data_IF_346804712472
#
_entry.id   IF_346804712472
#
_cell.length_a   1.000
_cell.length_b   1.000
_cell.length_c   1.000
_cell.angle_alpha   90.00
_cell.angle_beta   90.00
_cell.angle_gamma   90.00
#
_symmetry.space_group_name_H-M   'P 1'
#
loop_
_entity.id
_entity.type
_entity.pdbx_description
1 polymer ?
#
# COMPACT_ATOMS: atom_id res chain seq x y z
N UNK A 1 5.54 -5.28 27.93
CA UNK A 1 5.59 -4.50 26.73
C UNK A 1 5.09 -5.45 25.66
N UNK A 2 4.03 -4.91 25.28
CA UNK A 2 3.25 -5.61 23.53
C UNK A 2 3.83 -4.84 22.36
N UNK A 3 4.36 -5.76 21.77
CA UNK A 3 5.43 -5.07 20.46
C UNK A 3 4.37 -4.31 19.55
N UNK A 4 4.64 -2.69 20.09
CA UNK A 4 4.21 -1.90 18.49
C UNK A 4 4.19 -2.09 17.50
N UNK A 5 3.39 -2.61 16.65
CA UNK A 5 3.02 -2.88 14.78
C UNK A 5 3.52 -1.68 14.37
N UNK A 6 4.70 -1.51 14.27
CA UNK A 6 5.67 -0.74 13.38
C UNK A 6 5.45 -0.50 11.68
N UNK A 7 5.59 -1.91 11.26
CA UNK A 7 5.30 -2.24 9.90
C UNK A 7 4.09 -3.72 9.48
N UNK A 8 3.77 -3.41 8.02
CA UNK A 8 3.39 -4.60 7.77
C UNK A 8 3.95 -4.35 6.31
N UNK A 9 4.66 -5.94 6.38
CA UNK A 9 5.26 -6.05 5.23
C UNK A 9 3.62 -7.40 4.36
N UNK A 10 3.79 -6.85 2.93
CA UNK A 10 2.35 -7.50 2.72
C UNK A 10 2.06 -8.96 1.66
N UNK A 11 4.08 -9.42 2.13
CA UNK A 11 4.07 -10.94 1.93
C UNK A 11 4.56 -11.61 3.04
N UNK A 12 4.30 -10.85 4.56
CA UNK A 12 4.51 -11.84 5.30
C UNK A 12 3.37 -12.36 5.98
N UNK A 13 3.43 -13.92 6.52
CA UNK A 13 2.27 -14.28 7.56
C UNK A 13 2.49 -13.84 9.00
N UNK A 14 0.67 -13.31 9.33
CA UNK A 14 0.49 -12.21 10.57
C UNK A 14 -0.90 -12.69 10.53
N UNK A 15 -1.16 -13.05 11.79
CA UNK A 15 -2.55 -12.72 12.38
C UNK A 15 -3.05 -11.71 13.71
N UNK A 16 -3.92 -10.72 13.19
CA UNK A 16 -4.43 -10.10 14.54
C UNK A 16 -5.41 -10.90 15.36
N UNK A 17 -6.11 -10.43 16.23
CA UNK A 17 -6.97 -10.51 16.70
C UNK A 17 -7.75 -9.20 17.41
N UNK A 18 -8.89 -9.04 16.96
CA UNK A 18 -9.29 -7.98 17.18
C UNK A 18 -11.18 -7.95 17.53
N UNK A 19 -11.83 -6.89 17.79
CA UNK A 19 -13.31 -6.56 17.88
C UNK A 19 -13.08 -6.26 16.80
N UNK A 20 -14.60 -6.36 16.22
CA UNK A 20 -15.24 -5.41 15.03
C UNK A 20 -16.79 -5.17 15.51
N UNK A 21 -16.77 -3.81 15.16
CA UNK A 21 -18.12 -3.43 15.49
C UNK A 21 -19.37 -3.92 14.53
N UNK A 22 -20.01 -4.07 14.26
CA UNK A 22 -21.29 -4.33 13.05
C UNK A 22 -22.29 -3.32 13.64
N UNK A 23 -22.96 -3.28 12.47
CA UNK A 23 -24.36 -2.56 12.29
C UNK A 23 -25.04 -2.36 13.49
N UNK A 24 -25.72 -3.38 14.06
CA UNK A 24 -26.08 -3.35 15.65
C UNK A 24 -25.32 -2.80 16.68
N UNK A 25 -23.99 -2.21 16.39
CA UNK A 25 -23.62 -1.66 17.73
C UNK A 25 -22.62 -2.34 18.38
N UNK A 26 -22.93 -3.91 18.32
CA UNK A 26 -22.39 -4.83 19.01
C UNK A 26 -21.04 -5.18 18.27
N UNK A 27 -20.37 -5.57 19.49
CA UNK A 27 -18.49 -6.03 19.38
C UNK A 27 -18.57 -7.52 18.71
N UNK A 28 -18.17 -8.11 18.37
CA UNK A 28 -17.80 -9.31 17.68
C UNK A 28 -16.77 -9.47 17.83
N UNK A 29 -15.89 -11.02 18.18
CA UNK A 29 -14.66 -11.72 18.65
C UNK A 29 -14.31 -12.06 17.13
N UNK A 30 -13.65 -11.06 16.20
CA UNK A 30 -12.99 -11.07 14.71
C UNK A 30 -11.28 -11.42 14.69
N UNK A 31 -10.42 -12.45 13.49
CA UNK A 31 -9.17 -12.45 13.52
C UNK A 31 -9.00 -11.84 12.08
N UNK A 32 -8.02 -11.57 11.74
CA UNK A 32 -7.54 -10.77 10.55
C UNK A 32 -6.68 -11.42 10.48
N UNK A 33 -6.21 -11.98 9.49
CA UNK A 33 -5.05 -13.00 8.64
C UNK A 33 -4.46 -12.44 7.39
N UNK A 34 -3.31 -12.14 7.71
CA UNK A 34 -2.39 -11.98 5.92
C UNK A 34 -1.27 -12.93 5.85
N UNK A 35 -1.96 -13.20 4.69
CA UNK A 35 -1.24 -14.22 4.06
C UNK A 35 -0.56 -13.66 2.73
N UNK A 36 0.46 -14.96 2.40
CA UNK A 36 1.57 -14.16 1.05
C UNK A 36 0.43 -13.52 -0.46
N UNK A 37 -0.55 -14.19 -0.36
CA UNK A 37 -1.76 -13.70 -1.48
C UNK A 37 -2.71 -12.48 -1.16
N UNK A 38 -3.06 -12.07 0.29
CA UNK A 38 -4.62 -11.89 0.47
C UNK A 38 -4.49 -11.65 1.92
N UNK A 39 -4.96 -10.27 2.29
CA UNK A 39 -5.89 -10.68 3.85
C UNK A 39 -6.66 -11.07 3.87
N UNK A 40 -7.47 -11.55 4.98
CA UNK A 40 -8.89 -12.32 5.39
C UNK A 40 -9.02 -11.48 6.83
N UNK A 41 -10.42 -11.17 6.79
CA UNK A 41 -11.30 -10.62 7.74
C UNK A 41 -12.15 -11.71 8.66
N UNK A 42 -11.92 -12.53 9.50
CA UNK A 42 -12.77 -13.63 9.76
C UNK A 42 -13.46 -13.80 11.02
N UNK A 43 -15.11 -13.02 10.87
CA UNK A 43 -15.84 -12.40 12.19
C UNK A 43 -16.58 -13.34 12.90
N UNK A 44 -16.64 -13.93 14.12
CA UNK A 44 -17.70 -14.51 14.36
C UNK A 44 -18.48 -14.88 16.05
N UNK A 45 -19.76 -14.55 16.27
CA UNK A 45 -20.36 -14.15 16.91
C UNK A 45 -21.70 -15.39 17.16
N UNK A 46 -22.49 -14.89 18.46
CA UNK A 46 -23.77 -15.43 18.23
C UNK A 46 -24.68 -14.24 18.78
N UNK A 47 -26.29 -14.72 18.56
CA UNK A 47 -26.96 -13.72 18.42
C UNK A 47 -28.53 -14.36 19.15
N UNK A 48 -29.22 -13.73 19.84
CA UNK A 48 -30.50 -14.06 20.28
C UNK A 48 -31.42 -13.61 19.72
N UNK A 49 -32.79 -13.95 19.11
CA UNK A 49 -33.73 -13.52 18.37
C UNK A 49 -34.22 -13.67 17.12
N UNK A 50 -34.81 -12.35 16.67
CA UNK A 50 -34.88 -11.83 15.93
C UNK A 50 -33.93 -10.45 15.89
N UNK A 51 -32.73 -10.66 16.46
CA UNK A 51 -31.51 -9.98 16.17
C UNK A 51 -31.30 -9.58 14.78
N UNK A 52 -31.02 -8.53 14.42
CA UNK A 52 -30.78 -7.82 12.99
C UNK A 52 -29.09 -8.53 13.08
N UNK A 53 -28.73 -9.77 13.15
CA UNK A 53 -27.20 -10.23 12.43
C UNK A 53 -27.77 -9.39 11.17
N UNK A 54 -27.16 -8.29 10.35
CA UNK A 54 -26.72 -8.42 9.40
C UNK A 54 -27.19 -9.19 8.38
N UNK A 55 -28.70 -9.21 7.77
CA UNK A 55 -29.21 -10.41 6.48
C UNK A 55 -28.24 -11.12 5.91
N UNK A 56 -27.66 -11.80 5.18
CA UNK A 56 -26.89 -12.20 3.80
C UNK A 56 -27.15 -11.24 3.35
N UNK A 57 -27.92 -10.68 3.11
CA UNK A 57 -28.11 -9.97 2.18
C UNK A 57 -27.49 -8.51 2.08
N UNK A 58 -27.19 -8.00 3.03
CA UNK A 58 -26.41 -6.72 3.38
C UNK A 58 -25.26 -6.86 3.05
N UNK A 59 -24.41 -8.21 2.87
CA UNK A 59 -23.12 -8.48 2.52
C UNK A 59 -23.02 -9.10 1.00
N UNK A 60 -24.26 -10.07 0.61
CA UNK A 60 -24.32 -10.67 -0.33
C UNK A 60 -24.27 -9.52 -1.76
N UNK A 61 -22.63 -9.88 -2.13
CA UNK A 61 -22.30 -9.27 -3.83
C UNK A 61 -22.06 -7.70 -3.13
N UNK A 62 -22.38 -6.94 -2.27
CA UNK A 62 -21.95 -6.00 -1.60
C UNK A 62 -20.60 -5.66 -1.21
N UNK A 63 -19.89 -4.78 -2.10
CA UNK A 63 -18.24 -4.58 -1.17
C UNK A 63 -18.63 -3.57 0.03
N UNK A 64 -17.64 -4.17 0.95
CA UNK A 64 -18.21 -2.92 2.20
C UNK A 64 -17.10 -2.15 2.05
N UNK A 65 -17.40 -0.86 1.54
CA UNK A 65 -16.88 0.41 1.92
C UNK A 65 -15.98 0.43 2.83
N UNK A 66 -16.14 0.63 4.45
CA UNK A 66 -15.45 0.89 5.34
C UNK A 66 -16.15 -0.07 6.61
N UNK A 67 -14.89 -0.67 6.98
CA UNK A 67 -15.08 -1.43 9.23
C UNK A 67 -14.11 -0.89 9.82
N UNK A 68 -14.30 -0.95 10.81
CA UNK A 68 -13.92 -0.73 12.17
C UNK A 68 -13.68 -1.92 12.97
N UNK A 69 -12.28 -2.03 13.30
CA UNK A 69 -11.87 -3.04 14.22
C UNK A 69 -11.47 -2.51 15.22
N UNK A 70 -10.99 -3.03 16.88
CA UNK A 70 -9.70 -2.15 17.57
C UNK A 70 -9.08 -3.99 18.67
N UNK A 71 -8.47 -3.67 19.16
CA UNK A 71 -7.68 -4.83 19.97
C UNK A 71 -7.36 -3.79 21.24
N UNK A 72 -6.57 -4.31 21.94
CA UNK A 72 -6.00 -3.13 23.36
C UNK A 72 -5.15 -2.06 22.79
N UNK A 73 -4.99 -1.84 22.08
CA UNK A 73 -3.61 -0.81 21.08
C UNK A 73 -3.99 -0.22 20.51
N UNK A 74 -4.89 -1.06 18.99
CA UNK A 74 -4.76 -0.43 17.85
C UNK A 74 -6.21 -0.31 17.49
N UNK A 75 -6.59 0.56 16.28
CA UNK A 75 -7.74 0.87 15.84
C UNK A 75 -7.91 0.14 14.46
N UNK A 76 -8.43 -0.68 13.57
CA UNK A 76 -7.92 -1.32 12.49
C UNK A 76 -8.70 -0.57 11.52
N UNK A 77 -8.64 0.35 10.69
CA UNK A 77 -9.70 0.53 9.60
C UNK A 77 -9.60 -0.01 8.26
N UNK A 78 -11.02 -0.73 8.38
CA UNK A 78 -10.47 -1.43 6.87
C UNK A 78 -11.29 -0.75 5.97
N UNK A 79 -10.99 -1.19 4.05
CA UNK A 79 -10.94 -0.69 3.09
C UNK A 79 -11.58 -1.56 2.70
N UNK A 80 -12.87 -1.39 1.00
CA UNK A 80 -13.20 -1.78 0.18
C UNK A 80 -13.10 -3.63 0.49
N UNK A 81 -13.70 -4.22 1.72
CA UNK A 81 -14.08 -5.65 1.81
C UNK A 81 -14.79 -6.46 0.81
N UNK A 82 -14.81 -7.52 0.85
CA UNK A 82 -15.46 -8.25 0.08
C UNK A 82 -16.13 -9.51 1.02
N UNK A 83 -17.17 -9.78 0.94
CA UNK A 83 -17.75 -11.40 1.69
C UNK A 83 -17.99 -12.29 0.43
N UNK A 84 -16.97 -13.34 1.27
CA UNK A 84 -16.68 -14.84 0.30
C UNK A 84 -17.28 -15.89 1.04
N UNK A 85 -17.74 -15.88 2.22
CA UNK A 85 -18.25 -17.01 3.20
C UNK A 85 -19.29 -16.19 4.38
N UNK A 86 -20.16 -17.03 4.34
CA UNK A 86 -21.18 -16.79 5.48
C UNK A 86 -21.78 -18.17 6.01
N UNK A 87 -21.80 -18.24 7.12
CA UNK A 87 -22.61 -19.49 7.51
C UNK A 87 -23.29 -19.17 8.77
N UNK A 88 -24.77 -19.47 9.11
CA UNK A 88 -24.98 -19.57 10.37
C UNK A 88 -25.92 -20.37 10.99
N UNK A 89 -25.58 -20.95 12.13
CA UNK A 89 -26.28 -22.45 12.89
C UNK A 89 -27.15 -21.87 13.75
N UNK A 90 -28.31 -22.46 14.04
CA UNK A 90 -28.69 -22.69 15.18
C UNK A 90 -28.01 -23.77 16.59
N UNK A 91 -27.82 -23.13 17.68
CA UNK A 91 -27.07 -23.76 18.99
C UNK A 91 -28.18 -24.68 19.21
N UNK A 92 -27.59 -25.79 19.40
CA UNK A 92 -28.43 -26.87 20.28
C UNK A 92 -28.90 -26.64 21.62
N UNK A 93 -29.80 -26.99 21.97
CA UNK A 93 -30.24 -27.13 23.39
C UNK A 93 -30.90 -25.54 23.83
N UNK A 94 -30.75 -24.66 22.90
CA UNK A 94 -31.14 -23.18 23.35
C UNK A 94 -32.14 -23.05 21.91
N UNK A 95 -33.67 -22.76 21.94
CA UNK A 95 -34.59 -22.34 21.14
C UNK A 95 -33.92 -20.60 20.98
N UNK A 96 -33.71 -19.89 19.63
CA UNK A 96 -34.21 -18.65 19.76
C UNK A 96 -32.16 -18.27 19.58
N UNK A 97 -31.77 -18.92 19.40
CA UNK A 97 -29.90 -18.40 19.53
C UNK A 97 -28.87 -19.16 18.36
N UNK A 98 -28.77 -18.26 17.33
CA UNK A 98 -27.84 -18.76 16.44
C UNK A 98 -26.30 -18.20 16.84
N UNK A 99 -25.71 -19.00 15.94
CA UNK A 99 -23.70 -19.12 16.05
C UNK A 99 -23.95 -18.55 14.28
N UNK A 100 -22.69 -17.48 14.15
CA UNK A 100 -22.75 -17.12 12.88
C UNK A 100 -21.22 -17.09 12.67
N UNK A 101 -20.59 -17.24 11.77
CA UNK A 101 -19.50 -16.94 10.95
C UNK A 101 -19.32 -16.61 9.32
N UNK A 102 -18.46 -15.19 9.42
CA UNK A 102 -18.25 -14.82 8.31
C UNK A 102 -16.98 -14.65 7.99
N UNK A 103 -16.54 -14.71 6.42
CA UNK A 103 -15.03 -14.06 6.34
C UNK A 103 -15.10 -13.64 5.03
N UNK A 104 -14.46 -12.13 4.98
CA UNK A 104 -14.42 -11.28 4.04
C UNK A 104 -12.46 -11.26 3.60
N UNK A 105 -12.89 -10.88 2.17
CA UNK A 105 -11.43 -10.18 1.78
C UNK A 105 -10.91 -9.02 1.56
N UNK A 106 -9.93 -8.27 2.47
CA UNK A 106 -9.84 -7.24 2.47
C UNK A 106 -8.91 -6.30 1.73
N UNK A 107 -9.09 -5.76 0.88
CA UNK A 107 -8.30 -4.80 -0.18
C UNK A 107 -7.19 -3.62 0.66
N UNK A 108 -7.67 -2.70 1.55
CA UNK A 108 -6.58 -2.31 1.67
C UNK A 108 -7.21 -2.28 3.67
N UNK A 109 -5.96 -1.76 4.57
CA UNK A 109 -6.39 -1.53 5.99
C UNK A 109 -5.07 -0.69 6.63
N UNK A 110 -5.54 0.54 7.63
CA UNK A 110 -4.72 0.73 8.41
C UNK A 110 -4.66 0.79 9.49
N UNK A 111 -3.95 0.82 10.16
CA UNK A 111 -4.16 1.03 12.24
C UNK A 111 -4.01 2.82 12.38
N UNK A 112 -4.87 2.88 13.49
CA UNK A 112 -4.46 3.93 14.35
C UNK A 112 -4.24 3.30 15.86
N UNK A 113 -4.03 4.01 16.60
CA UNK A 113 -3.69 4.19 18.25
C UNK A 113 -5.71 4.30 18.40
N UNK A 114 -5.96 3.26 19.52
CA UNK A 114 -7.51 2.85 19.61
C UNK A 114 -7.41 4.22 20.70
N UNK A 115 -6.45 4.63 21.61
CA UNK A 115 -7.33 5.69 23.13
C UNK A 115 -6.93 6.79 22.59
N UNK A 116 -6.63 7.16 21.35
CA UNK A 116 -6.49 8.58 20.80
C UNK A 116 -7.09 9.32 20.99
N UNK A 117 -7.52 10.48 22.41
CA UNK A 117 -8.79 11.53 22.54
C UNK A 117 -9.09 12.41 21.20
N UNK A 118 -8.74 12.08 19.77
CA UNK A 118 -9.00 13.00 18.56
C UNK A 118 -10.13 12.08 17.85
N UNK A 119 -11.20 12.91 17.86
CA UNK A 119 -12.57 12.67 17.52
C UNK A 119 -11.85 13.09 15.77
N UNK A 120 -11.14 12.36 15.20
CA UNK A 120 -10.97 12.98 13.62
C UNK A 120 -11.90 11.83 12.82
N UNK A 121 -13.70 12.44 12.79
CA UNK A 121 -14.23 11.29 12.20
C UNK A 121 -13.88 11.56 10.78
N UNK A 122 -13.08 12.44 10.27
CA UNK A 122 -12.36 12.13 9.39
C UNK A 122 -10.84 11.76 9.30
N UNK A 123 -10.58 10.44 8.43
CA UNK A 123 -9.35 10.18 8.35
C UNK A 123 -8.69 10.94 6.92
N UNK A 124 -8.26 11.52 7.30
CA UNK A 124 -7.33 12.64 6.38
C UNK A 124 -5.72 12.52 6.43
N UNK A 125 -5.06 12.77 5.25
CA UNK A 125 -3.54 12.15 5.71
C UNK A 125 -2.68 13.24 4.69
N UNK A 126 -1.66 13.29 5.45
CA UNK A 126 -0.52 14.57 4.61
C UNK A 126 0.21 13.51 4.00
N UNK A 127 0.44 12.58 4.06
CA UNK A 127 1.52 12.18 3.00
C UNK A 127 0.94 10.54 3.30
N UNK A 128 1.65 9.80 1.78
CA UNK A 128 2.16 8.21 1.64
C UNK A 128 3.10 8.11 1.25
N UNK A 129 3.73 6.88 1.76
CA UNK A 129 5.06 6.92 1.73
C UNK A 129 5.03 4.64 1.18
N UNK A 130 5.50 4.29 -0.51
CA UNK A 130 5.42 3.34 -0.81
C UNK A 130 7.04 2.97 -1.26
N UNK A 131 7.43 1.83 -0.38
CA UNK A 131 8.78 0.75 -0.57
C UNK A 131 8.66 -0.07 -1.65
N UNK A 132 9.04 -0.06 -2.64
CA UNK A 132 8.90 -0.93 -3.49
C UNK A 132 10.37 -1.41 -3.94
N UNK A 133 10.44 -2.69 -4.49
CA UNK A 133 11.74 -3.35 -5.13
C UNK A 133 11.69 -2.85 -7.05
N UNK A 134 10.37 -2.58 -7.24
CA UNK A 134 10.24 -2.31 -8.76
C UNK A 134 11.23 -1.12 -8.71
N UNK A 135 10.29 0.02 -8.19
CA UNK A 135 11.00 1.26 -8.07
C UNK A 135 12.75 1.10 -7.72
N UNK A 136 13.53 0.15 -6.72
CA UNK A 136 14.74 0.59 -6.37
C UNK A 136 15.40 0.34 -7.63
N UNK A 137 14.45 -1.32 -8.43
CA UNK A 137 15.40 -1.78 -9.96
C UNK A 137 15.34 -0.81 -11.23
N UNK A 138 14.00 -0.15 -11.40
CA UNK A 138 13.70 0.65 -12.02
C UNK A 138 14.84 2.30 -12.01
N UNK A 139 15.19 2.62 -10.83
CA UNK A 139 15.97 3.46 -10.60
C UNK A 139 17.08 3.34 -10.96
N UNK A 140 17.81 2.30 -10.77
CA UNK A 140 19.32 1.35 -10.48
C UNK A 140 20.25 1.91 -9.37
N UNK A 141 21.74 2.11 -9.58
CA UNK A 141 22.57 2.92 -9.22
C UNK A 141 22.71 4.19 -9.48
N UNK A 142 22.35 5.34 -8.61
CA UNK A 142 22.63 6.77 -8.62
C UNK A 142 23.58 7.29 -8.14
N UNK A 143 24.15 8.55 -8.80
CA UNK A 143 25.15 9.20 -8.46
C UNK A 143 24.71 9.63 -6.96
N UNK A 144 23.17 10.53 -6.74
CA UNK A 144 22.89 10.68 -5.50
C UNK A 144 22.88 9.65 -4.43
N UNK A 145 22.86 7.95 -4.68
CA UNK A 145 23.00 7.30 -4.25
C UNK A 145 24.44 7.55 -3.14
N UNK A 146 25.40 7.40 -4.05
CA UNK A 146 27.22 7.38 -4.05
C UNK A 146 27.60 8.27 -3.39
N UNK A 147 26.93 9.65 -3.03
CA UNK A 147 27.05 10.71 -2.57
C UNK A 147 26.20 10.29 -1.32
N UNK A 148 25.35 10.02 -0.94
CA UNK A 148 25.10 9.75 0.03
C UNK A 148 26.14 9.04 1.08
N UNK A 149 26.40 7.92 0.28
CA UNK A 149 27.38 6.92 0.97
C UNK A 149 29.02 7.53 1.27
N UNK A 150 29.05 8.97 0.52
CA UNK A 150 30.32 9.30 0.56
C UNK A 150 30.38 10.20 2.02
N UNK A 151 29.03 10.76 2.29
CA UNK A 151 28.34 11.87 3.23
C UNK A 151 28.59 11.34 4.14
N UNK A 152 27.96 9.75 4.09
CA UNK A 152 27.79 8.99 5.35
C UNK A 152 29.23 8.44 6.16
N UNK A 153 30.02 8.37 5.76
CA UNK A 153 31.28 8.17 5.73
C UNK A 153 32.31 9.16 6.38
N UNK A 154 31.83 10.48 6.21
CA UNK A 154 32.76 11.70 6.67
C UNK A 154 31.88 11.78 7.95
N UNK A 155 30.44 12.05 8.18
CA UNK A 155 29.60 12.74 8.99
C UNK A 155 29.05 11.74 9.72
N UNK A 156 28.28 12.24 10.83
CA UNK A 156 26.71 11.42 11.36
C UNK A 156 25.79 11.54 10.37
N UNK A 157 24.61 10.63 9.93
CA UNK A 157 24.41 10.15 8.69
C UNK A 157 23.22 10.95 8.57
N UNK A 158 23.19 11.65 7.09
CA UNK A 158 22.69 12.78 6.81
C UNK A 158 21.05 12.40 6.84
N UNK A 159 20.68 12.04 8.29
CA UNK A 159 18.96 11.40 8.22
C UNK A 159 18.19 12.53 8.39
N UNK A 160 18.18 13.88 7.85
CA UNK A 160 17.83 14.91 8.31
C UNK A 160 17.91 15.84 7.07
N UNK A 161 18.84 15.73 6.01
CA UNK A 161 19.11 16.53 5.11
C UNK A 161 18.46 16.02 3.68
N UNK A 162 17.16 16.97 3.51
CA UNK A 162 15.96 16.49 2.29
C UNK A 162 17.09 16.64 1.04
N UNK A 163 17.67 17.39 0.69
CA UNK A 163 18.12 17.84 -0.76
C UNK A 163 19.36 16.61 -1.11
N UNK A 164 19.84 16.11 0.16
CA UNK A 164 21.36 14.92 -0.10
C UNK A 164 19.87 13.63 -0.09
N UNK A 165 19.48 13.42 0.59
CA UNK A 165 18.11 12.55 0.34
C UNK A 165 17.40 12.64 -0.73
N UNK A 166 16.67 13.13 -1.54
CA UNK A 166 15.69 13.55 -2.60
C UNK A 166 16.52 12.99 -3.67
N UNK A 167 16.59 12.20 -4.86
CA UNK A 167 16.72 11.85 -5.78
C UNK A 167 16.27 12.98 -7.01
N UNK A 168 14.86 12.81 -6.33
CA UNK A 168 14.51 14.02 -7.52
C UNK A 168 12.62 14.39 -6.79
N UNK A 169 12.08 15.24 -6.65
CA UNK A 169 10.93 15.80 -6.12
C UNK A 169 10.55 16.61 -7.57
N UNK A 170 8.68 16.47 -7.38
CA UNK A 170 8.32 16.72 -8.56
C UNK A 170 6.76 17.63 -7.67
N UNK A 171 6.62 19.09 -8.00
CA UNK A 171 5.32 19.94 -7.49
C UNK A 171 4.20 19.23 -8.70
N UNK A 172 3.07 18.87 -8.14
CA UNK A 172 1.63 18.29 -8.89
C UNK A 172 0.89 19.61 -8.35
N UNK A 173 1.16 20.97 -9.19
CA UNK A 173 0.13 22.23 -9.19
C UNK A 173 -0.90 22.49 -7.79
N UNK A 174 0.36 22.61 -6.81
CA UNK A 174 0.11 22.47 -5.00
C UNK A 174 -0.81 21.55 -4.18
N UNK A 175 -1.23 20.55 -5.15
CA UNK A 175 -2.18 19.34 -4.63
C UNK A 175 -0.91 18.55 -3.75
N UNK A 176 0.32 18.13 -4.61
CA UNK A 176 1.06 17.33 -3.63
C UNK A 176 2.79 17.61 -4.31
N UNK A 177 3.27 16.95 -3.51
CA UNK A 177 4.67 16.66 -4.43
C UNK A 177 4.72 15.18 -4.32
N UNK A 178 5.06 14.56 -5.83
CA UNK A 178 5.88 13.12 -5.94
C UNK A 178 7.03 13.46 -6.07
N UNK A 179 8.03 12.43 -4.61
CA UNK A 179 9.05 12.44 -4.59
C UNK A 179 9.74 10.92 -4.41
N UNK A 180 11.10 10.62 -4.68
CA UNK A 180 11.70 9.73 -4.58
C UNK A 180 12.84 9.85 -3.72
N UNK A 181 12.69 9.58 -2.52
CA UNK A 181 13.55 9.60 -1.46
C UNK A 181 14.70 8.62 -0.66
N UNK A 182 15.47 8.36 -0.73
CA UNK A 182 16.47 7.63 0.05
C UNK A 182 16.39 7.67 1.03
N UNK A 183 16.40 6.16 2.02
CA UNK A 183 15.97 5.99 3.49
C UNK A 183 17.07 5.43 4.00
N UNK A 184 18.28 6.13 5.07
CA UNK A 184 18.85 5.07 5.55
C UNK A 184 18.49 3.83 6.61
N UNK A 185 18.94 2.99 6.45
CA UNK A 185 18.83 1.39 7.36
C UNK A 185 20.16 0.62 7.34
N UNK A 186 19.59 0.40 8.80
CA UNK A 186 20.88 -0.22 9.45
C UNK A 186 20.89 -1.21 9.97
N UNK A 187 21.43 -2.36 9.00
CA UNK A 187 21.70 -4.11 9.48
C UNK A 187 23.13 -4.21 10.42
N UNK A 188 22.81 -4.68 11.61
CA UNK A 188 24.25 -5.64 12.23
C UNK A 188 23.71 -6.62 12.38
N UNK A 189 24.70 -8.00 11.75
CA UNK A 189 24.56 -9.16 11.64
C UNK A 189 24.87 -9.73 13.29
N UNK A 190 23.97 -11.15 13.63
CA UNK A 190 23.59 -11.12 14.71
C UNK A 190 24.83 -11.27 16.03
N UNK A 191 26.00 -11.59 15.03
CA UNK A 191 27.44 -11.80 15.79
C UNK A 191 28.06 -10.30 15.87
N UNK A 192 27.64 -9.26 15.27
CA UNK A 192 27.83 -8.03 15.79
C UNK A 192 28.92 -7.35 15.03
N UNK A 193 29.70 -8.64 13.98
CA UNK A 193 30.76 -8.39 13.39
C UNK A 193 30.81 -7.30 11.82
N UNK A 194 29.55 -7.19 11.25
CA UNK A 194 29.10 -6.68 10.43
C UNK A 194 27.83 -5.51 10.38
N UNK A 195 28.34 -4.27 10.47
CA UNK A 195 27.33 -3.60 9.75
C UNK A 195 27.29 -3.29 8.71
N UNK A 196 25.86 -3.18 8.07
CA UNK A 196 25.51 -3.38 6.26
C UNK A 196 24.58 -1.51 6.77
N UNK A 197 24.82 -0.80 5.85
CA UNK A 197 24.43 0.33 5.82
C UNK A 197 23.81 0.68 4.16
N UNK A 198 22.46 0.54 4.23
CA UNK A 198 22.23 0.60 3.16
C UNK A 198 21.15 1.63 2.83
N UNK A 199 20.52 2.14 2.03
CA UNK A 199 19.84 3.51 1.73
C UNK A 199 19.19 3.00 0.60
N UNK A 200 17.71 2.21 0.59
CA UNK A 200 16.70 2.12 -0.47
C UNK A 200 15.93 3.29 -0.57
N UNK A 201 15.59 3.58 -2.01
CA UNK A 201 14.38 4.06 -2.17
C UNK A 201 13.09 3.65 -1.83
N UNK A 202 12.13 4.96 -1.50
CA UNK A 202 11.10 5.25 -1.17
C UNK A 202 10.20 5.38 -2.11
N UNK A 203 9.52 5.74 -2.54
CA UNK A 203 8.60 6.78 -3.39
C UNK A 203 7.66 7.55 -2.21
N UNK A 204 7.36 8.98 -1.88
CA UNK A 204 7.11 9.61 -1.02
C UNK A 204 6.13 10.63 -1.76
N UNK A 205 4.73 10.62 -1.24
CA UNK A 205 3.94 11.82 -2.31
C UNK A 205 3.08 12.13 -0.86
N UNK A 206 3.42 13.76 -0.70
CA UNK A 206 3.62 15.03 0.42
C UNK A 206 2.44 15.44 -0.30
N UNK A 207 0.96 15.35 0.56
CA UNK A 207 -0.38 16.15 0.41
C UNK A 207 0.07 17.78 0.13
N UNK A 208 0.05 18.45 -0.23
CA UNK A 208 0.06 19.92 -0.05
C UNK A 208 -1.78 20.48 -0.38
N UNK A 209 -1.91 21.92 0.40
CA UNK A 209 -3.44 22.59 0.24
C UNK A 209 -4.08 22.01 0.61
N UNK A 210 -5.01 20.89 0.66
CA UNK A 210 -5.92 19.76 0.80
C UNK A 210 -5.36 18.23 1.23
N UNK A 211 -5.24 18.12 2.08
CA UNK A 211 -5.73 16.32 2.98
C UNK A 211 -6.67 15.44 2.01
N UNK A 212 -6.33 14.69 1.50
CA UNK A 212 -7.41 13.63 1.04
C UNK A 212 -7.79 12.73 2.33
N UNK A 213 -8.85 11.99 2.33
CA UNK A 213 -9.51 11.03 2.73
C UNK A 213 -9.18 9.85 1.68
N UNK A 214 -9.34 8.57 2.39
CA UNK A 214 -8.60 7.29 1.83
C UNK A 214 -9.37 7.49 0.75
N UNK A 215 -10.03 7.64 0.13
CA UNK A 215 -10.70 7.62 -1.11
C UNK A 215 -9.77 7.67 -2.26
N UNK A 216 -9.28 9.35 -1.69
CA UNK A 216 -8.43 10.34 -2.70
C UNK A 216 -7.01 9.75 -2.60
N UNK A 217 -6.59 8.83 -1.46
CA UNK A 217 -4.94 8.26 -1.17
C UNK A 217 -5.23 6.97 -2.54
N UNK A 218 -6.28 6.01 -2.43
CA UNK A 218 -6.51 5.10 -3.09
C UNK A 218 -6.37 5.61 -4.41
N UNK A 219 -7.16 6.45 -4.66
CA UNK A 219 -6.68 7.02 -6.25
C UNK A 219 -5.30 7.41 -6.72
N UNK A 220 -4.86 7.93 -5.41
CA UNK A 220 -3.29 8.33 -6.07
C UNK A 220 -2.04 6.91 -6.08
N UNK A 221 -2.66 6.03 -5.10
CA UNK A 221 -2.22 4.41 -5.06
C UNK A 221 -2.42 3.72 -6.51
N UNK A 222 -3.34 4.10 -7.04
CA UNK A 222 -4.09 3.39 -8.37
C UNK A 222 -3.22 3.79 -9.41
N UNK A 223 -3.21 5.44 -9.20
CA UNK A 223 -2.60 6.28 -10.32
C UNK A 223 -0.87 6.15 -10.79
N UNK A 224 -0.44 5.58 -9.11
CA UNK A 224 1.07 4.95 -9.15
C UNK A 224 1.70 3.85 -10.15
N UNK A 225 0.72 3.13 -9.35
CA UNK A 225 1.00 1.30 -10.09
C UNK A 225 0.32 1.26 -11.23
N UNK A 226 -0.50 2.58 -12.09
CA UNK A 226 -0.45 2.57 -13.65
C UNK A 226 0.36 3.00 -14.41
N UNK A 227 1.20 4.36 -13.86
CA UNK A 227 2.17 4.95 -14.72
C UNK A 227 3.44 4.11 -14.33
N UNK A 228 3.97 3.34 -12.94
CA UNK A 228 5.03 2.55 -13.12
C UNK A 228 4.41 1.22 -14.30
N UNK A 229 3.42 0.61 -13.85
CA UNK A 229 3.10 -0.23 -15.09
C UNK A 229 4.17 -0.14 -16.25
N UNK A 230 3.79 0.83 -17.12
CA UNK A 230 4.12 1.57 -18.53
C UNK A 230 5.72 1.86 -18.19
N UNK A 231 5.68 2.14 -17.28
CA UNK A 231 7.46 2.36 -17.47
C UNK A 231 8.38 1.25 -17.27
N UNK A 232 7.88 0.09 -16.56
CA UNK A 232 8.10 -1.04 -16.15
C UNK A 232 7.94 -2.72 -16.77
N UNK A 233 7.16 -2.58 -17.49
CA UNK A 233 6.41 -3.47 -18.39
C UNK A 233 5.16 -4.54 -17.16
N UNK A 234 5.15 -4.22 -16.06
CA UNK A 234 4.82 -4.98 -14.78
C UNK A 234 4.61 -4.26 -13.74
N UNK A 235 3.44 -5.47 -12.64
CA UNK A 235 2.90 -4.56 -12.38
C UNK A 235 4.01 -4.18 -10.49
N UNK A 236 3.83 -3.24 -10.18
CA UNK A 236 4.31 -2.48 -8.77
C UNK A 236 4.33 -3.41 -7.60
N UNK A 237 5.49 -4.10 -7.30
CA UNK A 237 5.91 -4.94 -6.12
C UNK A 237 5.63 -3.90 -5.35
N UNK A 238 5.30 -4.16 -4.08
CA UNK A 238 5.09 -3.03 -3.04
C UNK A 238 4.99 -4.06 -2.02
N UNK A 239 6.08 -3.64 -1.10
CA UNK A 239 6.64 -4.42 0.09
C UNK A 239 6.02 -4.03 1.45
N UNK A 240 5.77 -2.80 1.64
CA UNK A 240 4.98 -2.31 2.30
C UNK A 240 5.20 -0.38 1.99
N UNK A 241 4.01 -0.20 2.79
CA UNK A 241 3.30 1.17 2.72
C UNK A 241 2.99 1.78 3.98
N UNK A 242 3.30 3.01 4.05
CA UNK A 242 2.98 3.99 5.22
C UNK A 242 2.00 4.97 4.67
N UNK A 243 0.92 5.86 5.91
CA UNK A 243 0.58 6.46 5.83
C UNK A 243 0.55 7.60 7.03
N UNK A 244 0.55 9.06 6.41
CA UNK A 244 0.81 9.90 7.44
C UNK A 244 -0.28 10.32 7.81
N UNK A 245 -0.75 10.92 9.00
CA UNK A 245 -1.99 12.15 9.44
C UNK A 245 -1.46 13.08 9.54
N UNK A 246 -1.94 14.10 9.53
CA UNK A 246 -1.82 15.75 9.72
C UNK A 246 -1.37 16.05 11.36
N UNK A 247 -0.33 16.76 11.39
CA UNK A 247 0.27 16.82 13.19
C UNK A 247 0.85 15.78 13.54
N UNK A 248 0.64 14.24 13.05
CA UNK A 248 1.11 12.97 13.66
C UNK A 248 2.27 12.78 13.00
N UNK A 249 3.80 12.66 13.71
CA UNK A 249 5.34 12.66 14.26
C UNK A 249 5.34 11.25 13.40
N UNK A 250 4.24 10.26 13.82
CA UNK A 250 4.81 8.82 13.69
C UNK A 250 3.63 8.37 11.75
N UNK A 251 4.36 7.94 11.37
CA UNK A 251 3.63 7.14 10.01
C UNK A 251 2.80 5.82 10.62
N UNK A 252 2.22 5.71 10.13
CA UNK A 252 1.00 4.16 10.74
C UNK A 252 1.38 3.35 8.89
N UNK A 253 1.51 1.95 9.42
CA UNK A 253 1.28 1.10 8.77
C UNK A 253 -0.45 0.84 7.41
N UNK A 254 0.38 0.81 6.28
CA UNK A 254 -0.92 0.68 5.26
C UNK A 254 -0.38 -0.76 4.15
N UNK A 255 -1.87 -1.79 4.88
CA UNK A 255 -2.43 -2.54 4.06
C UNK A 255 -2.85 -2.56 2.93
N UNK A 256 -2.12 -3.31 1.60
CA UNK A 256 -2.84 -3.26 0.34
C UNK A 256 -2.67 -4.62 -0.37
N UNK A 257 -3.71 -5.04 -0.73
CA UNK A 257 -3.84 -6.32 -1.77
C UNK A 257 -3.17 -5.96 -2.93
N UNK A 258 -2.74 -7.16 -3.54
CA UNK A 258 -2.41 -7.34 -5.16
C UNK A 258 -1.27 -6.54 -5.42
N UNK A 259 -0.35 -6.84 -4.55
CA UNK A 259 1.14 -6.85 -5.24
C UNK A 259 1.58 -8.00 -5.35
N UNK A 260 1.93 -8.37 -6.99
CA UNK A 260 2.24 -9.51 -7.08
C UNK A 260 3.59 -10.06 -6.03
N UNK A 261 3.55 -11.36 -6.20
CA UNK A 261 4.72 -12.26 -5.18
C UNK A 261 5.94 -11.96 -5.88
N UNK A 262 6.78 -11.36 -4.86
CA UNK A 262 8.30 -11.59 -5.37
C UNK A 262 8.40 -13.07 -5.90
N UNK A 263 7.94 -13.21 -6.81
CA UNK A 263 7.72 -14.86 -7.65
C UNK A 263 8.84 -14.81 -9.18
N UNK A 264 8.76 -13.70 -9.69
CA UNK A 264 9.60 -13.68 -10.90
C UNK A 264 10.44 -12.44 -10.17
N UNK A 265 12.05 -13.09 -10.22
CA UNK A 265 13.21 -12.14 -10.20
C UNK A 265 13.18 -10.73 -11.31
N UNK A 266 12.54 -9.87 -11.39
CA UNK A 266 12.40 -8.64 -12.12
C UNK A 266 13.87 -8.25 -12.86
N UNK A 267 14.51 -9.19 -13.72
CA UNK A 267 15.40 -8.65 -15.00
C UNK A 267 15.88 -7.31 -15.07
N UNK A 268 16.66 -6.26 -15.09
CA UNK A 268 16.63 -5.03 -15.72
C UNK A 268 16.40 -4.97 -17.35
N UNK A 269 16.48 -6.09 -17.93
CA UNK A 269 16.59 -6.22 -19.45
C UNK A 269 14.78 -6.08 -19.42
N UNK A 270 13.93 -6.50 -18.38
CA UNK A 270 12.66 -6.40 -18.82
C UNK A 270 11.94 -4.81 -18.74
N UNK A 271 12.62 -4.19 -18.15
CA UNK A 271 12.18 -2.83 -18.22
C UNK A 271 11.49 -1.97 -19.49
N UNK A 272 10.71 -1.61 -19.48
CA UNK A 272 10.58 -0.38 -20.92
C UNK A 272 11.53 0.73 -20.95
N UNK A 273 11.61 1.14 -19.29
CA UNK A 273 11.36 2.68 -19.66
C UNK A 273 12.63 2.77 -18.30
N UNK A 274 13.66 2.57 -18.29
CA UNK A 274 14.43 2.40 -17.64
C UNK A 274 15.07 4.16 -17.09
N UNK A 275 15.08 4.52 -15.78
CA UNK A 275 15.18 5.80 -15.25
C UNK A 275 17.26 6.01 -15.21
N UNK A 276 17.71 5.42 -15.26
CA UNK A 276 19.35 5.60 -15.54
C UNK A 276 19.70 3.90 -16.16
N UNK A 277 20.55 3.68 -16.93
CA UNK A 277 21.42 2.32 -17.56
C UNK A 277 22.38 2.13 -16.67
N UNK A 278 22.58 0.59 -17.06
CA UNK A 278 23.59 -0.26 -15.81
C UNK A 278 24.75 0.02 -16.01
N UNK A 279 25.05 1.30 -16.80
CA UNK A 279 26.51 1.80 -17.18
C UNK A 279 26.26 2.60 -16.21
N UNK A 280 27.46 2.31 -15.16
CA UNK A 280 27.75 3.23 -13.80
C UNK A 280 28.61 4.33 -14.59
N UNK A 281 29.30 4.22 -15.00
CA UNK A 281 29.84 5.39 -15.58
C UNK A 281 29.67 5.83 -17.43
N UNK A 282 28.92 5.68 -17.88
CA UNK A 282 28.73 6.19 -19.56
C UNK A 282 27.12 7.25 -19.14
N UNK A 283 27.00 7.79 -18.35
CA UNK A 283 26.08 9.16 -18.37
C UNK A 283 25.94 10.01 -19.82
N UNK A 284 27.28 10.22 -21.01
CA UNK A 284 27.34 11.35 -21.76
C UNK A 284 26.48 10.84 -23.12
N UNK A 285 26.49 9.46 -22.98
CA UNK A 285 25.40 8.67 -24.27
C UNK A 285 24.09 8.71 -24.15
N UNK A 286 23.45 8.25 -22.71
CA UNK A 286 21.97 7.97 -22.52
C UNK A 286 21.04 9.19 -21.89
N UNK A 287 20.15 9.56 -22.87
CA UNK A 287 19.31 10.53 -21.93
C UNK A 287 18.63 9.82 -20.46
N UNK A 288 18.72 10.80 -19.97
CA UNK A 288 18.29 10.53 -18.49
C UNK A 288 16.81 10.35 -18.84
N UNK A 289 15.81 9.73 -17.71
CA UNK A 289 14.48 9.69 -18.09
C UNK A 289 13.29 10.94 -17.80
N UNK A 290 12.56 11.49 -18.60
CA UNK A 290 12.45 13.14 -18.27
C UNK A 290 11.45 12.69 -16.87
N UNK A 291 12.20 13.18 -15.90
CA UNK A 291 11.10 13.31 -14.51
C UNK A 291 9.63 14.11 -14.69
N UNK A 292 9.84 14.68 -15.53
CA UNK A 292 8.72 15.70 -15.87
C UNK A 292 7.37 15.06 -16.42
N UNK A 293 7.79 13.75 -17.14
CA UNK A 293 6.96 12.85 -17.31
C UNK A 293 5.69 12.78 -16.46
N UNK A 294 6.22 12.60 -15.16
CA UNK A 294 5.10 12.22 -13.96
C UNK A 294 4.27 13.54 -13.43
N UNK A 295 4.76 14.82 -13.75
CA UNK A 295 3.76 15.89 -13.52
C UNK A 295 2.87 15.89 -15.12
N UNK A 296 3.46 15.77 -16.16
CA UNK A 296 2.87 15.48 -16.99
C UNK A 296 1.19 14.71 -17.16
N UNK A 297 1.85 13.25 -16.98
CA UNK A 297 0.92 12.15 -16.46
C UNK A 297 -0.50 12.65 -15.26
N UNK A 298 0.45 13.23 -14.08
CA UNK A 298 -0.28 13.81 -13.19
C UNK A 298 -1.70 14.43 -13.41
N UNK A 299 -0.84 15.87 -14.55
CA UNK A 299 -1.82 16.70 -15.17
C UNK A 299 -3.15 16.27 -16.39
N UNK A 300 -2.97 15.42 -16.42
CA UNK A 300 -3.80 14.66 -17.51
C UNK A 300 -5.40 14.51 -17.22
N UNK A 301 -5.92 14.61 -17.92
CA UNK A 301 -7.99 14.81 -17.74
C UNK A 301 -7.71 13.16 -17.67
N UNK A 302 -8.60 12.56 -16.54
CA UNK A 302 -9.03 11.30 -15.98
C UNK A 302 -9.29 10.25 -17.30
N UNK A 303 -9.75 10.30 -18.62
CA UNK A 303 -10.18 9.92 -19.73
C UNK A 303 -8.60 9.49 -20.04
N UNK A 304 -7.98 10.53 -20.47
CA UNK A 304 -6.25 10.20 -21.24
C UNK A 304 -5.45 8.87 -19.73
N UNK A 305 -6.13 9.64 -18.29
CA UNK A 305 -5.01 8.44 -16.99
C UNK A 305 -5.84 7.11 -17.26
N UNK A 306 -6.97 6.85 -17.91
CA UNK A 306 -7.33 5.85 -17.71
C UNK A 306 -7.06 4.75 -19.34
N UNK A 307 -6.73 5.14 -20.07
CA UNK A 307 -5.58 4.72 -21.27
C UNK A 307 -4.36 3.73 -20.51
N UNK A 308 -3.87 4.65 -19.21
CA UNK A 308 -2.29 3.90 -18.49
C UNK A 308 -2.98 2.96 -17.93
N UNK A 309 -4.44 2.63 -17.18
CA UNK A 309 -5.07 1.94 -16.16
C UNK A 309 -5.47 0.66 -16.97
N UNK A 310 -5.90 0.77 -18.16
CA UNK A 310 -6.83 -0.31 -18.93
C UNK A 310 -4.98 -0.51 -19.44
N UNK A 311 -4.28 -0.51 -19.89
CA UNK A 311 -3.04 -1.19 -20.84
C UNK A 311 -2.64 -2.11 -19.54
N UNK A 312 -2.38 -1.66 -18.03
CA UNK A 312 -2.18 -2.55 -17.09
C UNK A 312 -3.26 -3.77 -17.14
N UNK A 313 -4.42 -3.58 -16.95
CA UNK A 313 -5.84 -4.44 -16.91
C UNK A 313 -5.66 -5.72 -17.75
N UNK A 314 -5.62 -5.47 -19.36
CA UNK A 314 -5.55 -5.82 -20.21
C UNK A 314 -4.13 -6.45 -20.93
N UNK A 315 -3.26 -6.32 -20.00
CA UNK A 315 -2.17 -6.85 -20.49
C UNK A 315 -1.78 -8.00 -19.62
N UNK A 316 -3.03 -7.96 -18.15
CA UNK A 316 -3.27 -9.24 -17.38
C UNK A 316 -3.64 -9.97 -17.70
N UNK A 317 -4.73 -9.87 -19.17
CA UNK A 317 -5.72 -10.66 -19.42
C UNK A 317 -5.07 -12.31 -19.75
N UNK A 318 -5.29 -13.34 -19.28
CA UNK A 318 -4.40 -14.56 -19.63
C UNK A 318 -4.62 -15.15 -20.96
N UNK A 319 -6.01 -15.00 -21.55
CA UNK A 319 -6.26 -14.99 -23.22
C UNK A 319 -5.86 -14.26 -24.13
N UNK A 320 -4.74 -15.01 -24.88
CA UNK A 320 -3.77 -14.12 -25.99
C UNK A 320 -4.51 -13.56 -26.73
N UNK A 321 -5.77 -13.61 -26.93
CA UNK A 321 -6.44 -13.14 -28.57
C UNK A 321 -7.77 -12.00 -27.88
N UNK A 322 -7.67 -12.13 -26.48
CA UNK A 322 -8.69 -11.22 -25.82
C UNK A 322 -7.91 -9.91 -25.42
N UNK A 323 -6.54 -9.93 -24.85
CA UNK A 323 -5.36 -9.42 -24.51
C UNK A 323 -5.22 -8.91 -25.63
N UNK A 324 -4.80 -9.71 -26.97
CA UNK A 324 -4.55 -8.54 -28.26
C UNK A 324 -5.38 -7.83 -28.32
N UNK A 325 -6.68 -8.04 -28.83
CA UNK A 325 -7.97 -7.09 -28.71
C UNK A 325 -8.39 -5.76 -28.10
N UNK A 326 -8.09 -6.75 -26.68
CA UNK A 326 -8.04 -5.20 -25.79
C UNK A 326 -7.06 -4.32 -25.40
N UNK A 327 -5.55 -4.61 -26.04
CA UNK A 327 -4.79 -3.78 -25.91
C UNK A 327 -5.09 -2.93 -27.60
N UNK A 328 -5.47 -3.68 -28.72
CA UNK A 328 -6.02 -2.83 -29.83
C UNK A 328 -6.65 -1.49 -29.35
N UNK A 329 -7.94 -1.92 -28.57
CA UNK A 329 -8.92 -0.49 -28.22
C UNK A 329 -8.55 0.07 -27.59
N UNK A 330 -6.79 0.29 -27.36
CA UNK A 330 -6.37 1.37 -25.95
C UNK A 330 -6.01 2.66 -27.16
N UNK A 331 -6.35 2.43 -28.84
CA UNK A 331 -5.59 3.21 -29.60
C UNK A 331 -7.24 4.54 -29.67
#
# INVERSE_FOLDING_TARGET
MLNEIQEILIHEERQFEIDIKLANSKYYSATVEITNNNATLEIFGEVSGNEEIISYEHFKGDNIEYLEGVNSTYKFHFYDSSVFYYKQRSIYGISDRSAFRIKLNIKYFHLSNAHSGSGSKNNIYSSIKIYSPTITKWLGITKKQLEIFKSSSKEKLPSKDYDLLCEFGIEIENQFNFNILYNSRWRRDYNGQNTTSEFPPSLNVDFRGHYPDFTGVKNIIKQITSIFYVLTGQSILIEKAYLCFPRHTKPVPLYLTGSSRFGNEIENKDMLLCYNSDHLFDKEHEPVFPVESFRTFFLLEESKKDVFKKFSIYDQINNKEEKFISLFRIV
#
